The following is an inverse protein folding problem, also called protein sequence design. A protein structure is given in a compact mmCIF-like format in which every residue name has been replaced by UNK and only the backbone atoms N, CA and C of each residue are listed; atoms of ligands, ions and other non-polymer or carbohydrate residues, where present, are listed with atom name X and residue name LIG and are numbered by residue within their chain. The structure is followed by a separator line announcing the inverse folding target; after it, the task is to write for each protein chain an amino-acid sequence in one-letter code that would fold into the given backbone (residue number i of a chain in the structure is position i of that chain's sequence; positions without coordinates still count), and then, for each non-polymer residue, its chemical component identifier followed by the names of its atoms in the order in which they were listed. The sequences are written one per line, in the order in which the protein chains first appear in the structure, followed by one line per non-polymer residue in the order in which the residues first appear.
data_IF_764757227800
#
_entry.id   IF_764757227800
#
_cell.length_a   1.000
_cell.length_b   1.000
_cell.length_c   1.000
_cell.angle_alpha   90.00
_cell.angle_beta   90.00
_cell.angle_gamma   90.00
#
_symmetry.space_group_name_H-M   'P 1'
#
loop_
_entity.id
_entity.type
_entity.pdbx_description
1 polymer ?
#
# COMPACT_ATOMS: atom_id res chain seq x y z
N UNK A 1 -56.21 43.85 -41.41
CA UNK A 1 -56.48 43.64 -40.01
C UNK A 1 -55.13 44.62 -39.34
N UNK A 2 -54.62 45.85 -39.24
CA UNK A 2 -54.61 46.80 -38.76
C UNK A 2 -54.78 46.63 -37.44
N UNK A 3 -53.38 47.29 -36.82
CA UNK A 3 -52.83 47.88 -35.72
C UNK A 3 -53.20 47.92 -34.48
N UNK A 4 -52.62 47.60 -33.84
CA UNK A 4 -51.89 49.27 -32.68
C UNK A 4 -51.18 48.57 -31.38
N UNK A 5 -50.22 48.79 -31.12
CA UNK A 5 -49.33 49.55 -29.96
C UNK A 5 -47.92 50.01 -29.57
N UNK A 6 -47.67 51.14 -29.99
CA UNK A 6 -46.34 51.78 -30.23
C UNK A 6 -45.95 52.31 -28.79
N UNK A 7 -44.81 52.44 -28.39
CA UNK A 7 -44.04 53.13 -27.17
C UNK A 7 -42.27 53.58 -28.13
N UNK A 8 -42.39 54.59 -28.22
CA UNK A 8 -41.43 55.49 -28.65
C UNK A 8 -40.34 55.81 -27.54
N UNK A 9 -39.50 55.70 -27.38
CA UNK A 9 -38.39 56.49 -26.69
C UNK A 9 -37.25 57.05 -27.37
N UNK A 10 -36.85 58.01 -27.91
CA UNK A 10 -35.64 58.58 -28.48
C UNK A 10 -34.81 59.30 -27.77
N UNK A 11 -33.50 58.68 -28.49
CA UNK A 11 -32.31 59.68 -27.57
C UNK A 11 -31.22 59.14 -26.84
N UNK A 12 -29.96 59.43 -26.84
CA UNK A 12 -29.12 60.16 -27.54
C UNK A 12 -27.75 59.52 -28.15
N UNK A 13 -27.24 59.96 -29.37
CA UNK A 13 -25.99 60.15 -30.39
C UNK A 13 -24.76 59.61 -29.09
N UNK A 14 -24.05 58.72 -29.60
CA UNK A 14 -22.55 59.14 -29.37
C UNK A 14 -21.95 59.40 -30.75
N UNK A 15 -21.14 60.69 -30.08
CA UNK A 15 -20.50 61.23 -31.29
C UNK A 15 -19.09 60.62 -31.39
N UNK A 16 -18.57 60.44 -32.49
CA UNK A 16 -17.30 59.74 -33.21
C UNK A 16 -16.60 61.02 -32.38
N UNK A 17 -15.66 60.74 -31.82
CA UNK A 17 -13.92 61.26 -31.32
C UNK A 17 -13.12 60.94 -32.46
N UNK A 18 -12.39 62.06 -33.00
CA UNK A 18 -11.57 61.86 -34.11
C UNK A 18 -10.35 60.99 -33.89
N UNK A 19 -9.35 60.50 -34.79
CA UNK A 19 -8.34 59.95 -34.92
C UNK A 19 -7.56 61.29 -34.66
N UNK A 20 -6.46 60.80 -33.83
CA UNK A 20 -4.99 61.86 -33.71
C UNK A 20 -4.01 60.28 -34.53
N UNK A 21 -3.06 61.41 -35.40
CA UNK A 21 -2.00 60.57 -36.27
C UNK A 21 -0.87 60.13 -34.88
N UNK A 22 -0.03 59.00 -35.09
CA UNK A 22 1.11 59.17 -34.99
C UNK A 22 2.25 59.91 -34.00
N UNK A 23 2.62 59.26 -32.86
CA UNK A 23 4.07 60.20 -32.44
C UNK A 23 5.10 58.36 -32.38
N UNK A 24 5.91 58.48 -32.51
CA UNK A 24 6.89 57.73 -32.85
C UNK A 24 7.52 56.77 -31.31
N UNK A 25 7.58 55.70 -31.48
CA UNK A 25 8.06 54.96 -30.45
C UNK A 25 9.29 54.78 -30.29
N UNK A 26 10.26 55.47 -29.76
CA UNK A 26 11.50 55.66 -29.48
C UNK A 26 11.69 54.41 -28.31
N UNK A 27 12.48 53.93 -28.65
CA UNK A 27 12.92 52.83 -27.26
C UNK A 27 14.23 53.64 -26.48
N UNK A 28 13.63 54.23 -25.34
CA UNK A 28 14.36 54.87 -24.30
C UNK A 28 14.60 53.52 -23.47
N UNK A 29 16.01 53.28 -22.61
CA UNK A 29 15.56 52.57 -21.68
C UNK A 29 15.71 53.29 -20.83
N UNK A 30 15.05 53.85 -20.33
CA UNK A 30 15.49 54.60 -18.71
C UNK A 30 14.95 53.33 -17.44
N UNK A 31 15.41 52.70 -16.67
CA UNK A 31 15.27 51.98 -15.83
C UNK A 31 14.18 52.52 -14.14
N UNK A 32 13.92 53.86 -14.42
CA UNK A 32 13.30 54.54 -13.74
C UNK A 32 11.76 54.46 -13.67
N UNK A 33 11.66 53.71 -14.46
CA UNK A 33 9.68 53.70 -15.01
C UNK A 33 9.28 52.31 -14.15
N UNK A 34 10.30 51.33 -14.32
CA UNK A 34 10.12 50.46 -13.35
C UNK A 34 9.92 50.43 -11.72
N UNK A 35 11.01 51.11 -11.67
CA UNK A 35 10.68 50.79 -9.64
C UNK A 35 9.20 52.43 -9.39
N UNK A 36 8.88 53.27 -10.65
CA UNK A 36 7.77 53.76 -10.28
C UNK A 36 6.68 53.45 -10.84
N UNK A 37 6.80 52.28 -11.74
CA UNK A 37 5.55 51.11 -11.48
C UNK A 37 5.25 50.24 -10.56
N UNK A 38 6.89 50.08 -9.73
CA UNK A 38 6.28 49.38 -8.63
C UNK A 38 6.31 49.87 -7.60
N UNK A 39 7.00 51.49 -7.37
CA UNK A 39 5.96 51.89 -6.37
C UNK A 39 4.65 52.39 -6.18
N UNK A 40 4.41 52.22 -7.59
CA UNK A 40 2.59 52.53 -7.57
C UNK A 40 1.67 51.37 -7.57
N UNK A 41 2.31 50.51 -7.93
CA UNK A 41 2.09 49.14 -7.47
C UNK A 41 1.62 48.61 -6.29
N UNK A 42 2.81 48.90 -5.54
CA UNK A 42 3.08 49.08 -4.09
C UNK A 42 2.08 50.22 -2.96
N UNK A 43 2.03 50.72 -3.79
CA UNK A 43 1.09 51.95 -3.35
C UNK A 43 -0.52 52.07 -3.50
N UNK A 44 -0.92 50.74 -4.91
CA UNK A 44 -1.93 50.11 -5.03
C UNK A 44 -2.29 49.20 -3.74
N UNK A 45 -1.53 48.65 -3.78
CA UNK A 45 -1.55 47.32 -2.86
C UNK A 45 -1.84 47.63 -1.25
N UNK A 46 -1.17 48.44 -0.97
CA UNK A 46 -1.01 49.00 -0.18
C UNK A 46 -2.49 50.43 0.34
N UNK A 47 -3.11 50.50 -0.23
CA UNK A 47 -4.02 51.44 -1.04
C UNK A 47 -5.59 50.44 -0.45
N UNK A 48 -5.18 49.09 -1.17
CA UNK A 48 -5.89 48.58 -0.91
C UNK A 48 -6.16 47.63 0.13
N UNK A 49 -5.08 47.45 0.77
CA UNK A 49 -5.04 47.05 1.99
C UNK A 49 -5.46 47.88 3.29
N UNK A 50 -5.38 49.08 2.78
CA UNK A 50 -5.79 49.80 3.71
C UNK A 50 -7.15 50.48 3.75
N UNK A 51 -7.77 50.31 2.89
CA UNK A 51 -9.49 49.82 2.22
C UNK A 51 -10.21 48.66 2.86
N UNK A 52 -8.87 47.60 2.64
CA UNK A 52 -9.89 45.89 3.32
C UNK A 52 -9.76 46.50 4.24
N UNK A 53 -8.33 47.29 5.61
CA UNK A 53 -8.44 47.57 6.92
C UNK A 53 -9.74 48.42 7.31
N UNK A 54 -9.65 49.35 6.68
CA UNK A 54 -11.00 50.49 6.75
C UNK A 54 -12.26 50.00 6.81
N UNK A 55 -12.80 48.50 5.74
CA UNK A 55 -13.76 47.94 5.81
C UNK A 55 -13.68 47.44 7.06
N UNK A 56 -13.68 47.65 8.25
CA UNK A 56 -14.22 47.30 9.44
C UNK A 56 -15.21 46.20 9.54
N UNK A 57 -15.90 46.24 8.73
CA UNK A 57 -17.32 45.15 8.77
C UNK A 57 -16.59 43.94 8.72
N UNK A 58 -15.42 43.63 7.89
CA UNK A 58 -15.09 42.65 7.50
C UNK A 58 -14.10 41.60 9.03
N UNK A 59 -13.20 42.65 9.57
CA UNK A 59 -12.62 42.08 10.65
C UNK A 59 -13.28 41.88 12.11
N UNK A 60 -14.55 42.62 12.42
CA UNK A 60 -15.32 42.05 13.25
C UNK A 60 -16.63 41.10 13.22
N UNK A 61 -16.66 40.41 11.81
CA UNK A 61 -17.84 39.20 11.28
C UNK A 61 -16.71 38.56 12.40
N UNK A 62 -16.69 38.08 14.00
CA UNK A 62 -16.89 37.19 14.44
C UNK A 62 -18.30 36.77 14.20
N UNK A 63 -18.63 35.29 13.44
CA UNK A 63 -19.73 34.54 13.06
C UNK A 63 -20.30 34.89 15.09
N UNK A 64 -21.99 35.27 15.20
CA UNK A 64 -22.46 34.67 16.53
C UNK A 64 -21.96 33.35 16.89
N UNK A 65 -20.85 33.63 18.02
CA UNK A 65 -20.74 32.03 18.75
C UNK A 65 -21.85 32.85 19.77
N UNK A 66 -23.11 32.44 19.59
CA UNK A 66 -24.21 31.94 20.48
C UNK A 66 -23.32 31.00 21.62
N UNK A 67 -22.71 31.88 22.94
CA UNK A 67 -22.41 31.27 23.93
C UNK A 67 -23.90 30.52 24.10
N UNK A 68 -24.53 29.90 23.90
CA UNK A 68 -25.70 28.73 24.84
C UNK A 68 -25.03 28.87 25.75
N UNK A 69 -26.16 29.54 26.37
CA UNK A 69 -26.31 29.41 27.94
C UNK A 69 -26.10 27.99 28.13
N UNK A 70 -25.28 27.40 29.02
CA UNK A 70 -25.70 26.10 29.10
C UNK A 70 -26.72 25.32 29.54
N UNK A 71 -27.61 25.46 28.83
CA UNK A 71 -28.97 24.65 29.32
C UNK A 71 -28.78 23.15 30.39
N UNK A 72 -29.31 23.56 31.32
CA UNK A 72 -29.09 22.37 32.38
C UNK A 72 -29.84 21.14 31.55
N UNK A 73 -30.15 21.13 30.73
CA UNK A 73 -30.99 19.93 30.10
C UNK A 73 -30.43 20.28 28.36
N UNK A 74 -28.98 20.74 28.40
CA UNK A 74 -28.13 20.40 27.35
C UNK A 74 -27.95 18.97 26.94
N UNK A 75 -28.04 18.97 25.43
CA UNK A 75 -28.44 17.99 25.00
C UNK A 75 -27.02 17.46 24.91
N UNK A 76 -27.39 15.42 25.54
CA UNK A 76 -25.89 14.93 25.77
C UNK A 76 -25.08 14.97 24.19
N UNK A 77 -23.82 14.72 24.13
CA UNK A 77 -22.90 15.01 23.47
C UNK A 77 -22.98 13.89 22.59
N UNK A 78 -23.79 12.67 23.10
CA UNK A 78 -24.04 11.30 22.27
C UNK A 78 -25.10 12.18 21.10
N UNK A 79 -26.24 13.04 21.87
CA UNK A 79 -26.96 13.52 20.27
C UNK A 79 -26.97 14.54 19.42
N UNK A 80 -25.66 15.07 20.03
CA UNK A 80 -25.12 16.19 19.66
C UNK A 80 -24.50 15.54 17.88
N UNK A 81 -23.69 14.63 18.53
CA UNK A 81 -23.00 13.75 17.74
C UNK A 81 -23.58 12.78 16.50
N UNK A 82 -24.86 12.37 16.91
CA UNK A 82 -25.57 11.70 16.36
C UNK A 82 -25.96 12.59 15.64
N UNK A 83 -26.61 13.92 15.90
CA UNK A 83 -27.03 15.03 14.93
C UNK A 83 -26.18 15.51 13.40
N UNK A 84 -24.75 15.77 14.15
CA UNK A 84 -23.71 15.97 13.43
C UNK A 84 -23.64 14.77 12.42
N UNK A 85 -23.24 13.40 12.32
CA UNK A 85 -23.58 12.49 11.81
C UNK A 85 -24.78 12.50 10.64
N UNK A 86 -25.74 12.07 10.91
CA UNK A 86 -27.18 12.86 10.63
C UNK A 86 -27.11 14.01 9.43
N UNK A 87 -26.73 15.15 9.93
CA UNK A 87 -26.39 16.29 9.27
C UNK A 87 -25.07 15.96 7.63
N UNK A 88 -24.17 15.36 8.22
CA UNK A 88 -22.58 15.27 7.43
C UNK A 88 -23.94 13.91 6.43
N UNK A 89 -24.08 12.79 6.91
CA UNK A 89 -24.32 12.16 6.02
C UNK A 89 -25.31 12.49 4.88
N UNK A 90 -26.30 13.19 5.23
CA UNK A 90 -27.33 13.84 4.43
C UNK A 90 -26.49 15.15 3.44
N UNK A 91 -25.86 15.79 3.77
CA UNK A 91 -25.11 16.98 3.49
C UNK A 91 -24.26 17.12 2.62
N UNK A 92 -23.38 16.16 3.38
CA UNK A 92 -21.70 16.24 2.75
C UNK A 92 -21.25 16.18 1.65
N UNK A 93 -22.02 15.12 1.04
CA UNK A 93 -22.05 15.08 -0.72
C UNK A 93 -22.80 15.65 -2.08
N UNK A 94 -23.37 16.62 -1.22
CA UNK A 94 -24.16 17.67 -2.13
C UNK A 94 -23.36 18.74 -2.79
N UNK A 95 -23.60 19.08 -3.73
CA UNK A 95 -23.12 20.14 -4.87
C UNK A 95 -22.23 19.36 -6.01
N UNK A 96 -20.55 19.51 -6.12
CA UNK A 96 -19.84 18.87 -6.74
C UNK A 96 -19.40 17.67 -6.52
N UNK A 97 -19.21 16.90 -7.59
CA UNK A 97 -18.57 15.74 -7.50
C UNK A 97 -17.14 15.77 -7.75
N UNK A 98 -16.21 16.48 -7.09
CA UNK A 98 -14.81 16.24 -7.05
C UNK A 98 -14.24 14.80 -7.18
N UNK A 99 -13.37 14.49 -8.42
CA UNK A 99 -12.94 13.49 -8.62
C UNK A 99 -11.66 12.84 -8.30
N UNK A 100 -11.34 11.83 -7.30
CA UNK A 100 -10.92 11.55 -6.53
C UNK A 100 -9.16 11.47 -7.40
N UNK A 101 -8.17 11.75 -7.09
CA UNK A 101 -7.18 11.83 -7.74
C UNK A 101 -6.63 11.08 -7.02
N UNK A 102 -6.05 11.28 -5.91
CA UNK A 102 -5.44 10.11 -5.12
C UNK A 102 -5.76 9.84 -3.82
N UNK A 103 -5.83 8.70 -2.73
CA UNK A 103 -5.90 8.53 -1.20
C UNK A 103 -5.12 7.82 -0.63
N UNK A 104 -3.95 8.62 0.21
CA UNK A 104 -2.96 7.58 0.57
C UNK A 104 -3.10 6.19 1.20
N UNK A 105 -4.47 6.29 1.84
CA UNK A 105 -5.17 4.82 2.16
C UNK A 105 -5.65 3.78 1.49
N UNK A 106 -5.95 4.29 0.02
CA UNK A 106 -6.61 3.29 -0.75
C UNK A 106 -5.74 2.36 -1.06
N UNK A 107 -4.49 2.61 -1.47
CA UNK A 107 -3.22 1.89 -1.42
C UNK A 107 -3.08 0.27 -0.96
N UNK A 108 -3.20 0.31 0.54
CA UNK A 108 -3.35 -0.54 1.64
C UNK A 108 -5.17 -1.14 1.43
N UNK A 109 -5.89 -0.48 1.53
CA UNK A 109 -7.41 -0.90 1.60
C UNK A 109 -7.62 -1.52 0.47
N UNK A 110 -7.53 -1.02 -0.28
CA UNK A 110 -7.93 -1.52 -2.31
C UNK A 110 -6.78 -1.72 -3.12
N UNK A 111 -5.49 -2.49 -2.63
CA UNK A 111 -4.68 -2.31 -3.47
C UNK A 111 -5.14 -3.18 -5.37
N UNK A 112 -4.24 -2.54 -6.66
CA UNK A 112 -4.95 -2.86 -7.63
C UNK A 112 -4.13 -4.45 -7.97
N UNK A 113 -4.89 -5.00 -8.98
CA UNK A 113 -4.61 -6.17 -9.33
C UNK A 113 -3.18 -5.87 -10.21
N UNK A 114 -2.43 -7.02 -10.28
CA UNK A 114 -0.79 -6.65 -11.41
C UNK A 114 -1.65 -6.56 -12.59
N UNK A 115 -2.50 -6.55 -13.05
CA UNK A 115 -2.54 -6.69 -14.66
C UNK A 115 -3.27 -4.63 -14.72
N UNK A 116 -3.50 -4.60 -13.72
CA UNK A 116 -4.36 -2.89 -13.76
C UNK A 116 -2.87 -2.14 -13.31
N UNK A 117 -1.40 -2.65 -13.64
CA UNK A 117 -0.65 -1.14 -13.07
C UNK A 117 -0.34 -1.16 -14.24
N UNK A 118 0.01 0.44 -14.12
CA UNK A 118 0.17 1.23 -15.65
C UNK A 118 1.56 1.79 -15.38
N UNK A 119 2.32 2.64 -16.18
CA UNK A 119 3.68 3.18 -15.67
C UNK A 119 3.40 4.36 -15.25
N UNK A 120 2.05 5.36 -15.52
CA UNK A 120 1.95 6.25 -14.82
C UNK A 120 1.55 6.12 -13.28
N UNK A 121 0.98 4.93 -12.86
CA UNK A 121 0.69 4.81 -11.14
C UNK A 121 2.03 4.42 -10.67
N UNK A 122 3.27 3.73 -11.60
CA UNK A 122 4.52 3.72 -10.97
C UNK A 122 5.19 4.99 -11.14
N UNK A 123 5.05 5.68 -11.64
CA UNK A 123 5.88 7.17 -11.40
C UNK A 123 5.21 8.16 -10.37
N UNK A 124 3.70 8.14 -10.18
CA UNK A 124 3.34 8.85 -9.62
C UNK A 124 3.49 8.31 -7.96
N UNK A 125 3.52 6.66 -7.96
CA UNK A 125 4.03 6.21 -6.62
C UNK A 125 6.03 6.35 -6.97
N UNK A 126 6.21 7.20 -7.18
CA UNK A 126 7.70 7.67 -6.89
C UNK A 126 8.72 6.26 -7.18
N UNK A 127 8.18 5.17 -7.95
CA UNK A 127 8.97 4.29 -7.81
C UNK A 127 10.06 3.74 -8.52
N UNK A 128 10.63 5.18 -9.66
CA UNK A 128 11.62 5.60 -10.58
C UNK A 128 12.47 6.32 -9.60
N UNK A 129 12.50 6.83 -8.60
CA UNK A 129 13.55 7.71 -7.55
C UNK A 129 14.48 6.88 -7.07
N UNK A 130 15.57 6.65 -7.59
CA UNK A 130 16.65 5.21 -6.55
C UNK A 130 17.68 6.73 -6.10
N UNK A 131 18.77 6.59 -5.41
CA UNK A 131 19.55 7.16 -4.85
C UNK A 131 20.75 8.10 -5.83
N UNK A 132 21.48 8.88 -5.06
CA UNK A 132 22.10 9.76 -5.52
C UNK A 132 23.28 8.76 -6.12
N UNK A 133 24.07 9.62 -7.05
CA UNK A 133 24.92 8.76 -8.09
C UNK A 133 26.50 8.40 -7.47
N UNK A 134 26.82 8.89 -6.29
CA UNK A 134 27.72 8.62 -5.46
C UNK A 134 27.48 7.25 -4.53
N UNK A 135 26.16 7.10 -4.04
CA UNK A 135 25.71 5.78 -3.86
C UNK A 135 24.84 5.06 -4.21
N UNK A 136 26.07 4.28 -5.29
CA UNK A 136 25.16 3.36 -6.37
C UNK A 136 25.95 2.30 -6.51
N UNK A 137 25.64 1.19 -6.93
CA UNK A 137 26.06 0.00 -6.78
C UNK A 137 26.24 -0.28 -8.71
N UNK A 138 27.05 -0.62 -8.85
CA UNK A 138 27.47 -0.69 -10.33
C UNK A 138 26.56 -2.43 -11.04
N UNK A 139 26.01 -2.79 -10.12
CA UNK A 139 25.38 -4.66 -9.88
C UNK A 139 24.32 -4.21 -10.99
N UNK A 140 23.43 -3.28 -10.72
CA UNK A 140 21.89 -2.52 -11.13
C UNK A 140 22.17 -2.01 -12.21
N UNK A 141 23.61 -0.99 -12.89
CA UNK A 141 22.92 -0.47 -13.99
C UNK A 141 22.32 -0.82 -14.72
N UNK A 142 22.00 -2.19 -15.07
CA UNK A 142 20.73 -2.50 -15.62
C UNK A 142 19.41 -2.36 -15.75
N UNK A 143 19.34 -1.36 -14.52
CA UNK A 143 18.42 -0.95 -14.32
C UNK A 143 17.46 0.17 -14.31
N UNK A 144 18.83 0.91 -14.24
CA UNK A 144 19.10 2.83 -14.28
C UNK A 144 18.96 2.85 -15.87
N UNK A 145 17.33 3.62 -15.88
CA UNK A 145 17.17 4.08 -17.18
C UNK A 145 18.47 5.59 -17.40
N UNK A 146 18.53 6.26 -15.98
CA UNK A 146 19.32 7.95 -16.56
C UNK A 146 19.61 7.97 -15.06
N UNK A 147 20.20 9.51 -15.05
CA UNK A 147 20.52 10.36 -14.11
C UNK A 147 19.85 11.78 -14.35
N UNK A 148 19.24 12.03 -13.39
CA UNK A 148 18.88 13.68 -13.34
C UNK A 148 18.49 14.40 -12.07
N UNK A 149 19.27 15.27 -11.96
CA UNK A 149 19.04 16.29 -10.71
C UNK A 149 19.74 15.49 -9.73
N UNK A 150 21.36 14.64 -10.17
CA UNK A 150 22.26 14.01 -9.15
C UNK A 150 21.52 12.91 -8.65
N UNK A 151 20.34 12.48 -9.17
CA UNK A 151 19.95 11.02 -8.89
C UNK A 151 19.93 9.73 -9.81
N UNK A 152 19.89 8.83 -9.81
CA UNK A 152 19.68 7.59 -10.60
C UNK A 152 17.67 7.38 -11.04
N UNK A 153 17.86 7.49 -12.03
CA UNK A 153 16.48 7.02 -12.30
C UNK A 153 16.09 5.61 -12.83
N UNK A 154 15.37 4.86 -11.99
CA UNK A 154 15.36 3.51 -12.00
C UNK A 154 13.61 3.30 -13.36
N UNK A 155 14.30 2.60 -14.35
CA UNK A 155 13.56 2.28 -15.61
C UNK A 155 12.19 1.64 -14.94
N UNK A 156 11.20 2.35 -15.07
CA UNK A 156 9.37 2.43 -15.01
C UNK A 156 8.82 0.72 -15.43
N UNK A 157 9.48 0.41 -17.45
CA UNK A 157 9.29 -0.26 -17.94
C UNK A 157 9.94 -1.67 -17.20
N UNK A 158 11.11 -1.85 -16.80
CA UNK A 158 11.85 -2.67 -15.73
C UNK A 158 11.24 -3.05 -14.57
N UNK A 159 10.88 -1.91 -13.88
CA UNK A 159 9.69 -1.91 -12.76
C UNK A 159 8.73 -2.98 -12.75
N UNK A 160 7.93 -2.30 -13.78
CA UNK A 160 6.41 -3.08 -14.00
C UNK A 160 6.63 -4.32 -14.87
N UNK A 161 7.93 -4.94 -15.62
CA UNK A 161 8.09 -6.21 -15.91
C UNK A 161 8.31 -7.05 -14.71
N UNK A 162 9.36 -6.79 -13.95
CA UNK A 162 9.83 -7.79 -13.06
C UNK A 162 8.43 -7.41 -11.79
N UNK A 163 7.80 -6.44 -11.47
CA UNK A 163 6.46 -6.46 -10.26
C UNK A 163 5.42 -7.75 -10.98
N UNK A 164 5.40 -7.90 -12.35
CA UNK A 164 4.03 -8.72 -13.12
C UNK A 164 4.88 -10.50 -12.99
N UNK A 165 6.10 -10.57 -12.68
CA UNK A 165 6.83 -11.54 -12.95
C UNK A 165 6.88 -11.69 -11.13
N UNK A 166 7.00 -10.89 -10.75
CA UNK A 166 6.94 -11.59 -9.30
C UNK A 166 5.58 -11.76 -8.38
N UNK A 167 5.01 -10.79 -9.02
CA UNK A 167 3.26 -11.28 -8.89
C UNK A 167 2.94 -12.46 -9.28
N UNK A 168 3.55 -13.10 -10.40
CA UNK A 168 3.29 -14.49 -11.08
C UNK A 168 3.38 -15.73 -10.20
N UNK A 169 4.73 -15.19 -9.24
CA UNK A 169 5.47 -16.60 -8.70
C UNK A 169 5.07 -16.46 -6.92
N UNK A 170 4.61 -15.34 -6.62
CA UNK A 170 3.30 -15.31 -5.29
C UNK A 170 2.32 -15.90 -5.52
N UNK A 171 1.59 -15.45 -6.78
CA UNK A 171 0.38 -15.91 -7.41
C UNK A 171 0.33 -17.94 -7.22
N UNK A 172 1.42 -18.06 -7.81
CA UNK A 172 1.88 -19.80 -7.93
C UNK A 172 2.17 -20.34 -6.66
N UNK A 173 2.85 -20.09 -6.24
CA UNK A 173 3.37 -20.12 -4.59
C UNK A 173 1.91 -20.55 -3.41
N UNK A 174 1.12 -19.40 -3.51
CA UNK A 174 -0.02 -19.32 -3.09
C UNK A 174 -1.11 -20.13 -3.57
N UNK A 175 -0.83 -20.66 -5.31
CA UNK A 175 -1.60 -21.73 -5.37
C UNK A 175 -1.72 -23.02 -4.59
N UNK A 176 -0.62 -23.56 -4.74
CA UNK A 176 0.37 -24.09 -4.01
C UNK A 176 0.58 -24.50 -2.95
N UNK A 177 -0.81 -23.91 -2.25
CA UNK A 177 -0.14 -23.57 -0.51
C UNK A 177 0.74 -23.53 0.50
N UNK A 178 1.70 -23.06 -0.36
CA UNK A 178 2.56 -22.49 0.62
C UNK A 178 3.00 -21.50 1.70
N UNK A 179 3.65 -21.47 2.47
CA UNK A 179 3.98 -20.32 3.23
C UNK A 179 4.92 -19.36 2.66
N UNK A 180 4.23 -18.10 2.63
CA UNK A 180 4.51 -16.66 1.97
C UNK A 180 4.55 -15.60 3.61
N UNK A 181 6.11 -15.22 3.34
CA UNK A 181 6.49 -14.43 4.62
C UNK A 181 6.60 -12.76 3.89
N UNK A 182 5.57 -11.99 4.33
CA UNK A 182 6.25 -10.47 3.90
C UNK A 182 7.04 -9.97 4.76
N UNK A 183 8.22 -9.22 4.58
CA UNK A 183 8.65 -8.40 5.23
C UNK A 183 9.19 -6.60 5.33
N UNK A 184 8.66 -6.07 6.28
CA UNK A 184 9.09 -4.77 6.18
C UNK A 184 9.67 -4.06 7.27
N UNK A 185 10.90 -3.96 7.79
CA UNK A 185 11.69 -3.45 9.01
C UNK A 185 11.26 -1.98 9.34
N UNK A 186 11.03 -0.94 7.98
CA UNK A 186 11.24 0.21 8.34
C UNK A 186 9.86 0.74 8.78
N UNK A 187 9.89 1.93 9.81
CA UNK A 187 8.73 2.51 9.78
C UNK A 187 7.82 3.44 9.31
N UNK A 188 6.74 2.61 9.33
CA UNK A 188 5.68 2.92 8.40
C UNK A 188 5.19 1.74 7.13
N UNK A 189 5.97 0.51 7.44
CA UNK A 189 5.56 -0.25 6.51
C UNK A 189 4.98 -1.20 7.15
N UNK A 190 4.57 -1.39 8.52
CA UNK A 190 3.70 -2.25 9.86
C UNK A 190 2.49 -3.01 8.60
N UNK A 191 1.58 -1.17 8.58
CA UNK A 191 0.35 -1.23 7.94
C UNK A 191 0.41 -2.27 6.59
N UNK A 192 1.52 -1.88 5.45
CA UNK A 192 1.02 -2.21 4.18
C UNK A 192 1.46 -3.65 4.08
N UNK A 193 2.23 -4.11 5.10
CA UNK A 193 3.37 -5.63 5.24
C UNK A 193 1.87 -6.05 5.44
N UNK A 194 0.86 -6.46 7.02
CA UNK A 194 -0.02 -6.56 7.70
C UNK A 194 -0.67 -6.57 6.86
N UNK A 195 -1.28 -5.82 5.81
CA UNK A 195 -1.87 -6.03 5.29
C UNK A 195 -2.10 -6.88 4.23
N UNK A 196 -1.03 -6.94 3.23
CA UNK A 196 -0.58 -7.62 2.21
C UNK A 196 -0.39 -9.17 2.86
N UNK A 197 0.01 -9.65 4.19
CA UNK A 197 -0.05 -11.12 4.38
C UNK A 197 -1.16 -11.33 5.00
N UNK A 198 -2.29 -10.53 5.30
CA UNK A 198 -3.79 -10.59 5.42
C UNK A 198 -4.49 -11.15 4.14
N UNK A 199 -4.32 -10.74 3.05
CA UNK A 199 -4.81 -10.94 1.72
C UNK A 199 -4.07 -12.06 1.04
N UNK A 200 -2.88 -12.44 0.94
CA UNK A 200 -2.58 -14.08 0.67
C UNK A 200 -2.26 -15.18 1.73
N UNK A 201 -3.24 -14.87 3.02
CA UNK A 201 -3.27 -15.70 3.69
C UNK A 201 -1.76 -16.09 4.46
N UNK A 202 -1.39 -14.91 3.99
CA UNK A 202 0.55 -15.22 4.87
C UNK A 202 1.00 -15.05 6.05
N UNK A 203 2.33 -14.98 6.64
CA UNK A 203 2.95 -14.61 7.60
C UNK A 203 2.95 -12.98 7.71
N UNK A 204 3.97 -12.34 8.19
CA UNK A 204 4.49 -10.93 8.32
C UNK A 204 5.44 -10.54 9.50
N UNK A 205 6.21 -10.04 8.81
CA UNK A 205 7.27 -9.45 10.00
C UNK A 205 7.61 -8.17 9.80
N UNK A 206 7.23 -6.91 10.52
CA UNK A 206 7.74 -5.96 10.62
C UNK A 206 8.81 -5.04 11.32
N UNK A 207 9.12 -6.10 13.29
CA UNK A 207 9.78 -6.10 13.47
C UNK A 207 11.66 -6.89 12.91
N UNK A 208 12.31 -5.88 13.97
CA UNK A 208 13.54 -6.40 13.22
C UNK A 208 13.54 -7.79 13.54
N UNK A 209 14.30 -8.62 12.32
CA UNK A 209 14.61 -9.64 12.37
C UNK A 209 15.53 -10.69 13.07
N UNK A 210 15.07 -11.77 13.82
CA UNK A 210 15.94 -12.72 15.03
C UNK A 210 16.66 -13.19 13.77
N UNK A 211 17.94 -13.41 14.16
CA UNK A 211 18.84 -13.76 13.29
C UNK A 211 19.20 -14.81 14.00
N UNK A 212 19.09 -16.39 12.75
CA UNK A 212 18.82 -17.46 13.05
C UNK A 212 17.29 -17.87 12.88
N UNK A 213 16.34 -17.53 13.06
CA UNK A 213 15.01 -17.39 13.06
C UNK A 213 14.92 -18.88 11.53
N UNK A 214 15.51 -19.19 10.76
CA UNK A 214 15.81 -20.05 9.73
C UNK A 214 16.29 -21.07 10.23
N UNK A 215 17.92 -20.72 10.29
CA UNK A 215 18.63 -21.61 10.50
C UNK A 215 19.20 -22.46 11.37
N UNK A 216 18.42 -21.82 12.99
CA UNK A 216 18.37 -22.31 14.14
C UNK A 216 16.40 -22.24 15.05
N UNK A 217 15.43 -22.27 13.76
CA UNK A 217 14.32 -21.97 13.92
C UNK A 217 13.56 -22.76 15.07
N UNK A 218 14.45 -24.13 14.92
CA UNK A 218 13.77 -25.21 16.36
C UNK A 218 13.88 -24.80 17.53
N UNK A 219 15.22 -23.72 17.95
CA UNK A 219 15.30 -23.13 19.18
C UNK A 219 14.32 -21.75 19.62
N UNK A 220 14.40 -20.85 18.25
CA UNK A 220 13.58 -19.49 18.27
C UNK A 220 12.21 -19.97 18.04
N UNK A 221 12.20 -20.40 17.52
CA UNK A 221 10.24 -20.53 17.01
C UNK A 221 9.83 -21.91 18.29
N UNK A 222 10.63 -22.48 19.28
CA UNK A 222 9.75 -23.34 19.69
C UNK A 222 8.84 -23.44 20.76
N UNK A 223 8.33 -22.24 21.09
CA UNK A 223 7.08 -21.70 21.43
C UNK A 223 6.08 -21.22 20.60
N UNK A 224 6.10 -21.47 19.18
CA UNK A 224 5.18 -21.17 18.22
C UNK A 224 4.26 -22.66 17.99
N UNK A 225 2.82 -22.35 18.26
CA UNK A 225 2.00 -23.74 17.86
C UNK A 225 1.89 -23.65 16.66
N UNK A 226 2.12 -24.93 15.81
CA UNK A 226 2.11 -25.59 14.51
C UNK A 226 0.26 -25.96 13.99
N UNK A 227 -0.20 -25.79 13.26
CA UNK A 227 -1.01 -26.28 13.04
C UNK A 227 -1.32 -27.30 11.62
N UNK A 228 -2.05 -28.26 11.87
CA UNK A 228 -2.43 -29.19 10.59
C UNK A 228 -3.56 -28.83 9.89
N UNK A 229 -3.43 -28.23 8.44
CA UNK A 229 -4.78 -27.71 7.68
C UNK A 229 -4.92 -29.03 6.77
N UNK A 230 -6.64 -28.61 6.20
CA UNK A 230 -6.97 -29.54 4.90
C UNK A 230 -6.79 -28.42 3.86
N UNK A 231 -7.11 -28.89 2.67
CA UNK A 231 -7.02 -28.36 1.58
C UNK A 231 -8.19 -26.99 1.38
N UNK A 232 -8.93 -26.90 2.44
CA UNK A 232 -10.25 -25.78 2.74
C UNK A 232 -9.78 -24.83 4.09
N UNK A 233 -8.31 -24.97 4.86
CA UNK A 233 -7.82 -24.40 5.26
C UNK A 233 -9.01 -24.19 7.06
N UNK A 234 -9.33 -25.03 7.03
CA UNK A 234 -9.85 -26.07 8.19
C UNK A 234 -9.01 -26.82 9.07
N UNK A 235 -8.53 -26.48 10.20
CA UNK A 235 -7.96 -27.21 11.33
C UNK A 235 -8.41 -28.91 11.37
N UNK A 236 -7.65 -29.75 11.27
CA UNK A 236 -7.19 -30.85 11.49
C UNK A 236 -7.33 -31.31 12.83
N UNK A 237 -8.26 -32.38 13.53
CA UNK A 237 -8.13 -33.11 14.76
C UNK A 237 -7.12 -33.84 14.51
N UNK A 238 -6.19 -34.78 15.68
CA UNK A 238 -5.68 -35.81 16.00
C UNK A 238 -4.45 -35.95 15.05
N UNK A 239 -3.40 -34.52 15.37
CA UNK A 239 -2.22 -34.71 14.71
C UNK A 239 -1.52 -33.59 15.82
N UNK A 240 -1.69 -33.89 17.01
CA UNK A 240 -1.38 -32.77 18.08
C UNK A 240 -0.20 -33.63 18.60
N UNK A 241 -0.30 -34.73 18.81
CA UNK A 241 0.87 -35.71 19.24
C UNK A 241 2.50 -35.59 18.42
N UNK A 242 2.16 -35.23 17.09
CA UNK A 242 2.77 -35.47 15.92
C UNK A 242 3.43 -34.10 15.99
N UNK A 243 2.73 -32.68 15.96
CA UNK A 243 2.96 -31.91 15.90
C UNK A 243 3.87 -31.24 17.41
N UNK A 244 3.60 -31.64 18.11
CA UNK A 244 4.72 -31.68 19.03
C UNK A 244 6.50 -32.13 18.74
N UNK A 245 6.44 -32.87 18.15
CA UNK A 245 8.00 -33.13 17.69
C UNK A 245 8.46 -32.80 16.38
N UNK A 246 7.30 -31.89 15.80
CA UNK A 246 7.65 -31.43 14.17
C UNK A 246 8.90 -30.22 14.36
N UNK A 247 9.84 -30.16 13.35
CA UNK A 247 10.74 -29.19 12.98
C UNK A 247 10.24 -27.69 12.77
N UNK A 248 10.55 -26.58 13.20
CA UNK A 248 10.09 -25.25 13.10
C UNK A 248 9.80 -25.13 10.89
N UNK A 249 8.47 -24.40 11.17
CA UNK A 249 8.35 -23.92 9.81
C UNK A 249 8.95 -23.36 9.04
N UNK A 250 9.54 -23.12 7.75
CA UNK A 250 10.05 -22.42 6.92
C UNK A 250 9.21 -22.08 5.67
N UNK A 251 9.30 -20.72 5.60
CA UNK A 251 8.62 -19.93 4.61
C UNK A 251 9.32 -20.55 3.11
N UNK A 252 8.21 -20.51 2.40
CA UNK A 252 8.61 -21.28 0.68
C UNK A 252 8.56 -20.57 0.20
N UNK A 253 8.47 -18.88 0.44
CA UNK A 253 8.85 -18.05 -0.01
C UNK A 253 8.55 -16.38 0.49
N UNK A 254 9.69 -15.92 0.36
CA UNK A 254 9.84 -14.49 1.18
C UNK A 254 10.09 -13.34 0.66
N UNK A 255 9.20 -12.73 0.97
CA UNK A 255 8.98 -10.98 0.16
C UNK A 255 9.49 -10.31 0.82
N UNK A 256 10.87 -9.69 0.98
CA UNK A 256 11.05 -8.62 1.53
C UNK A 256 11.29 -6.66 0.69
N UNK A 257 10.89 -6.11 1.58
CA UNK A 257 10.40 -4.81 0.92
C UNK A 257 11.65 -3.89 1.51
N UNK A 258 12.59 -4.30 2.25
CA UNK A 258 14.24 -3.39 2.60
C UNK A 258 14.98 -4.26 2.44
N UNK A 259 16.08 -4.51 1.08
CA UNK A 259 16.82 -5.88 1.69
C UNK A 259 18.15 -5.42 2.23
N UNK A 260 18.38 -4.24 2.03
CA UNK A 260 19.24 -3.39 2.97
C UNK A 260 19.46 -3.74 3.91
N UNK A 261 18.79 -3.62 4.85
CA UNK A 261 18.78 -3.32 6.18
C UNK A 261 18.77 -4.60 6.84
N UNK A 262 17.79 -5.66 5.96
CA UNK A 262 17.56 -7.53 6.20
C UNK A 262 18.43 -8.35 5.61
N UNK A 263 19.50 -8.27 5.31
CA UNK A 263 20.65 -8.85 4.73
C UNK A 263 20.41 -10.01 5.39
N UNK A 264 20.57 -10.08 6.60
CA UNK A 264 20.63 -11.86 7.46
C UNK A 264 19.51 -12.71 6.90
N UNK A 265 18.63 -11.80 6.83
CA UNK A 265 17.37 -13.12 6.63
C UNK A 265 17.71 -13.44 5.02
N UNK A 266 17.98 -12.70 4.25
CA UNK A 266 18.22 -13.29 2.93
C UNK A 266 19.35 -13.89 2.72
N UNK A 267 20.51 -13.84 3.61
CA UNK A 267 21.70 -15.23 3.45
C UNK A 267 21.22 -16.42 4.18
N UNK A 268 20.01 -16.50 5.08
CA UNK A 268 19.54 -17.67 5.58
C UNK A 268 18.68 -17.94 4.67
N UNK A 269 17.65 -17.42 4.10
CA UNK A 269 16.78 -17.72 2.84
C UNK A 269 17.63 -18.62 1.87
N UNK A 270 19.03 -18.22 1.42
CA UNK A 270 20.09 -18.65 0.35
C UNK A 270 20.52 -19.74 0.97
N UNK A 271 20.72 -19.99 2.19
CA UNK A 271 21.19 -21.44 2.82
C UNK A 271 20.42 -22.59 2.73
N UNK A 272 19.13 -22.20 3.01
CA UNK A 272 17.75 -22.81 3.11
C UNK A 272 17.00 -23.18 1.50
N UNK A 273 17.66 -22.60 0.58
CA UNK A 273 17.16 -22.22 -0.59
C UNK A 273 15.68 -21.96 -0.90
N UNK A 274 15.20 -21.42 0.05
CA UNK A 274 13.95 -20.40 -0.21
C UNK A 274 14.33 -19.31 -1.09
N UNK A 275 13.53 -19.29 -1.95
CA UNK A 275 12.98 -17.99 -2.89
C UNK A 275 13.05 -17.06 -2.52
N UNK A 276 13.26 -15.72 -2.81
CA UNK A 276 13.67 -14.48 -2.45
C UNK A 276 12.94 -13.28 -3.55
N UNK A 277 12.18 -12.69 -2.95
CA UNK A 277 11.47 -11.48 -4.11
C UNK A 277 11.98 -10.38 -3.15
N UNK A 278 12.60 -9.58 -3.57
CA UNK A 278 13.16 -8.23 -2.91
C UNK A 278 13.13 -6.74 -4.23
N UNK A 279 12.50 -5.61 -3.33
CA UNK A 279 12.67 -4.58 -3.17
C UNK A 279 14.21 -3.88 -3.91
N UNK A 280 14.54 -3.57 -5.23
CA UNK A 280 16.11 -3.34 -4.69
C UNK A 280 16.02 -1.92 -5.76
N UNK A 281 16.75 -1.05 -4.69
CA UNK A 281 17.21 0.15 -4.95
C UNK A 281 18.49 0.21 -5.58
N UNK A 282 18.91 1.23 -6.11
CA UNK A 282 20.09 1.23 -6.86
C UNK A 282 21.43 1.29 -6.32
N UNK A 283 21.22 1.14 -4.98
CA UNK A 283 22.54 0.80 -4.14
C UNK A 283 22.02 -0.61 -3.79
N UNK A 284 21.61 -1.44 -3.47
CA UNK A 284 20.78 -2.45 -2.96
C UNK A 284 21.74 -3.57 -4.22
N UNK A 285 22.23 -4.65 -3.47
CA UNK A 285 22.72 -5.89 -4.64
C UNK A 285 21.57 -6.98 -5.19
N UNK A 286 21.47 -6.79 -6.31
CA UNK A 286 20.31 -7.78 -6.90
C UNK A 286 21.06 -9.10 -6.56
N UNK A 287 22.17 -9.76 -6.63
CA UNK A 287 22.23 -10.77 -6.40
C UNK A 287 21.73 -11.55 -5.30
N UNK A 288 21.28 -10.79 -4.08
CA UNK A 288 20.89 -11.28 -2.59
C UNK A 288 19.56 -12.09 -3.05
N UNK A 289 18.71 -11.64 -3.74
CA UNK A 289 17.68 -11.87 -4.22
C UNK A 289 16.89 -12.62 -5.38
N UNK A 290 16.59 -14.32 -5.21
CA UNK A 290 15.86 -14.72 -6.58
C UNK A 290 15.27 -13.71 -7.36
N UNK A 291 14.10 -12.89 -7.33
CA UNK A 291 13.49 -12.21 -8.22
C UNK A 291 13.19 -10.81 -7.87
N UNK A 292 14.59 -9.64 -8.36
CA UNK A 292 14.29 -8.58 -8.11
C UNK A 292 13.41 -7.87 -8.59
N UNK A 293 12.83 -6.40 -7.80
CA UNK A 293 11.59 -5.34 -7.93
C UNK A 293 12.41 -4.68 -8.06
N UNK A 294 13.30 -3.82 -9.43
CA UNK A 294 14.01 -2.47 -9.11
C UNK A 294 12.73 -1.23 -9.13
N UNK A 295 13.06 -0.82 -7.70
CA UNK A 295 12.21 0.56 -7.71
C UNK A 295 12.90 1.25 -6.58
N UNK A 296 12.41 2.13 -6.01
CA UNK A 296 12.24 2.90 -4.32
C UNK A 296 11.88 2.11 -3.90
N UNK A 297 12.44 1.89 -2.65
CA UNK A 297 12.65 1.18 -1.72
C UNK A 297 12.30 2.61 0.27
N UNK A 298 12.68 3.66 -0.23
CA UNK A 298 13.02 4.78 0.76
C UNK A 298 11.12 5.40 0.43
N UNK A 299 10.46 5.30 -0.35
CA UNK A 299 8.91 6.04 -0.47
C UNK A 299 7.54 4.92 0.23
N UNK A 300 7.41 5.16 1.22
CA UNK A 300 6.63 4.45 1.62
C UNK A 300 5.34 4.04 0.52
N UNK A 301 4.91 5.12 -0.22
CA UNK A 301 3.74 4.92 -1.26
C UNK A 301 4.10 4.12 -2.32
N UNK A 302 5.63 4.14 -2.52
CA UNK A 302 6.15 2.77 -3.49
C UNK A 302 6.01 1.21 -2.59
N UNK A 303 6.24 1.43 -1.68
CA UNK A 303 6.68 -0.20 -0.70
C UNK A 303 4.72 -0.52 -0.68
N UNK A 304 3.83 0.09 -0.02
CA UNK A 304 2.69 0.17 -0.40
C UNK A 304 1.89 -0.40 -1.75
N UNK A 305 2.03 0.58 -2.80
CA UNK A 305 2.04 -0.06 -3.85
C UNK A 305 2.30 -1.49 -4.48
N UNK A 306 3.59 -1.67 -4.16
CA UNK A 306 4.19 -3.24 -4.22
C UNK A 306 3.60 -4.41 -3.29
N UNK A 307 3.64 -4.08 -2.20
CA UNK A 307 3.21 -4.99 -1.05
C UNK A 307 1.50 -5.16 -1.33
N UNK A 308 0.87 -4.52 -2.05
CA UNK A 308 -0.42 -4.53 -2.29
C UNK A 308 -1.02 -4.98 -3.39
N UNK A 309 -0.26 -5.28 -4.62
CA UNK A 309 0.14 -5.92 -5.76
C UNK A 309 0.19 -7.06 -5.24
N UNK A 310 1.54 -7.27 -4.76
CA UNK A 310 2.01 -8.71 -4.45
C UNK A 310 1.07 -9.59 -3.38
N UNK A 311 0.19 -8.81 -2.79
CA UNK A 311 -1.10 -9.62 -1.67
C UNK A 311 -1.85 -9.90 -2.42
N UNK A 312 -2.42 -8.77 -3.25
CA UNK A 312 -3.32 -9.21 -4.61
C UNK A 312 -3.36 -10.61 -4.99
N UNK A 313 -1.78 -10.53 -5.55
CA UNK A 313 -1.75 -11.53 -6.77
C UNK A 313 -1.50 -12.44 -5.34
N UNK A 314 -1.24 -12.59 -4.26
CA UNK A 314 -1.46 -14.55 -3.28
C UNK A 314 -2.95 -14.50 -3.14
N UNK A 315 -3.64 -12.97 -2.71
CA UNK A 315 -5.33 -13.29 -2.70
C UNK A 315 -5.93 -13.98 -3.83
N UNK A 316 -5.45 -13.62 -5.28
CA UNK A 316 -5.81 -14.27 -6.17
C UNK A 316 -5.55 -15.94 -6.35
N UNK A 317 -4.13 -16.26 -5.99
CA UNK A 317 -3.70 -17.31 -6.28
C UNK A 317 -4.65 -18.40 -4.99
N UNK A 318 -4.64 -18.08 -3.60
CA UNK A 318 -5.56 -18.46 -2.68
C UNK A 318 -6.53 -18.72 -3.06
N UNK A 319 -7.69 -17.90 -4.11
CA UNK A 319 -9.25 -17.91 -3.96
C UNK A 319 -9.05 -19.17 -5.07
N UNK A 320 -8.10 -19.41 -6.19
CA UNK A 320 -7.95 -20.73 -6.82
C UNK A 320 -7.67 -21.51 -6.12
N UNK A 321 -6.72 -21.62 -5.45
CA UNK A 321 -6.91 -23.07 -4.47
C UNK A 321 -7.88 -23.39 -3.97
N UNK A 322 -8.82 -22.74 -3.00
CA UNK A 322 -10.38 -22.37 -2.82
C UNK A 322 -10.78 -23.41 -3.37
N UNK A 323 -11.23 -22.72 -4.89
CA UNK A 323 -12.12 -23.38 -6.11
C UNK A 323 -10.97 -24.44 -6.49
N UNK A 324 -10.43 -24.84 -6.95
CA UNK A 324 -9.93 -26.15 -7.23
C UNK A 324 -9.91 -27.38 -5.84
N UNK A 325 -10.06 -27.06 -4.54
CA UNK A 325 -9.93 -27.81 -3.29
C UNK A 325 -11.76 -27.78 -3.57
N UNK A 326 -12.77 -27.35 -3.51
CA UNK A 326 -13.88 -27.59 -4.26
C UNK A 326 -14.58 -28.33 -4.90
N UNK A 327 -13.53 -28.50 -5.92
CA UNK A 327 -13.87 -29.33 -7.30
C UNK A 327 -13.04 -30.81 -7.19
N UNK A 328 -12.59 -30.95 -5.59
CA UNK A 328 -11.59 -32.35 -5.32
C UNK A 328 -10.35 -32.27 -5.61
N UNK A 329 -9.50 -31.43 -6.16
CA UNK A 329 -8.54 -31.15 -6.62
C UNK A 329 -7.54 -30.95 -5.68
N UNK A 330 -6.45 -31.34 -5.24
CA UNK A 330 -5.87 -30.68 -4.29
C UNK A 330 -4.35 -30.44 -5.19
N UNK A 331 -3.94 -28.97 -4.31
CA UNK A 331 -2.57 -28.49 -5.68
C UNK A 331 -1.76 -29.18 -5.28
N UNK A 332 -1.03 -29.60 -4.18
CA UNK A 332 0.10 -30.09 -3.27
C UNK A 332 0.03 -31.12 -2.51
N UNK A 333 1.02 -31.71 -2.41
CA UNK A 333 1.41 -33.08 -1.85
C UNK A 333 1.67 -33.07 0.06
N UNK A 334 0.89 -34.10 0.14
CA UNK A 334 0.93 -33.70 1.85
C UNK A 334 2.46 -33.98 2.12
N UNK A 335 3.40 -33.47 3.23
CA UNK A 335 4.65 -33.80 3.56
C UNK A 335 4.91 -35.13 4.10
N UNK A 336 5.57 -36.08 3.45
CA UNK A 336 6.26 -37.44 3.60
C UNK A 336 5.98 -37.60 5.18
N UNK A 337 6.54 -37.10 6.25
CA UNK A 337 6.47 -37.24 7.86
C UNK A 337 4.87 -37.25 8.37
N UNK A 338 3.91 -36.39 7.87
CA UNK A 338 2.91 -36.11 8.16
C UNK A 338 2.15 -37.63 8.73
N UNK A 339 1.49 -38.63 7.52
CA UNK A 339 0.48 -39.45 7.67
C UNK A 339 -0.30 -39.17 7.84
N UNK A 340 -1.60 -40.13 8.14
CA UNK A 340 -3.06 -40.28 7.82
C UNK A 340 -3.00 -39.39 9.67
N UNK A 341 -3.89 -38.97 10.01
CA UNK A 341 -4.31 -38.58 11.46
C UNK A 341 -4.76 -39.54 12.26
N UNK A 342 -4.69 -39.31 13.60
CA UNK A 342 -4.83 -40.24 14.25
C UNK A 342 -6.27 -39.83 15.11
N UNK A 343 -7.34 -40.57 14.70
CA UNK A 343 -8.26 -40.63 14.98
C UNK A 343 -8.78 -41.42 15.99
N UNK A 344 -9.93 -41.31 16.86
CA UNK A 344 -10.38 -41.93 18.05
C UNK A 344 -10.83 -43.28 18.09
N UNK A 345 -11.51 -43.83 16.49
CA UNK A 345 -10.81 -45.26 16.42
C UNK A 345 -9.70 -46.06 16.36
N UNK A 346 -8.73 -44.79 15.72
CA UNK A 346 -7.58 -45.53 15.26
C UNK A 346 -6.73 -45.74 16.66
N UNK A 347 -6.75 -44.83 17.76
CA UNK A 347 -6.35 -44.96 19.44
C UNK A 347 -7.47 -46.34 19.80
N UNK A 348 -8.83 -46.61 19.40
CA UNK A 348 -8.91 -47.90 20.27
C UNK A 348 -8.68 -49.32 19.76
N UNK A 349 -8.51 -49.15 18.10
CA UNK A 349 -7.66 -50.28 17.66
C UNK A 349 -6.03 -50.47 18.21
N UNK A 350 -5.93 -49.14 18.36
CA UNK A 350 -3.83 -49.44 18.90
C UNK A 350 -4.31 -49.79 20.37
N UNK A 351 -4.84 -49.32 21.24
CA UNK A 351 -5.22 -49.81 22.27
C UNK A 351 -5.72 -51.49 23.17
N UNK A 352 -6.64 -51.60 21.87
CA UNK A 352 -7.00 -53.20 21.51
C UNK A 352 -5.77 -54.12 21.08
N UNK A 353 -5.14 -53.81 20.24
CA UNK A 353 -3.99 -54.60 19.60
C UNK A 353 -2.76 -54.97 21.02
N UNK A 354 -2.31 -53.51 21.37
CA UNK A 354 -1.63 -53.98 22.99
C UNK A 354 -1.94 -54.52 24.09
N UNK A 355 -3.71 -54.45 24.00
CA UNK A 355 -4.22 -55.28 25.05
C UNK A 355 -4.20 -56.83 24.94
N UNK A 356 -4.28 -56.82 23.67
CA UNK A 356 -4.55 -58.36 22.52
C UNK A 356 -2.25 -58.73 23.08
N UNK A 357 -1.94 -58.04 22.42
CA UNK A 357 -0.14 -58.42 22.63
C UNK A 357 0.40 -58.69 24.09
N UNK A 358 -0.39 -58.17 24.82
CA UNK A 358 -0.01 -58.33 26.62
C UNK A 358 -0.29 -59.62 27.08
N UNK A 359 -2.01 -59.65 26.61
CA UNK A 359 -2.24 -61.29 27.04
C UNK A 359 -1.73 -62.49 25.80
N UNK A 360 -1.22 -62.12 25.08
CA UNK A 360 -0.53 -63.48 24.09
C UNK A 360 1.44 -63.48 25.14
N UNK A 361 1.85 -62.52 25.28
CA UNK A 361 3.23 -62.51 25.84
C UNK A 361 2.62 -63.01 27.59
N UNK A 362 1.38 -62.76 28.32
CA UNK A 362 1.27 -63.49 29.39
C UNK A 362 1.04 -65.18 29.40
N UNK A 363 0.89 -65.49 28.21
CA UNK A 363 0.45 -67.21 27.82
C UNK A 363 1.42 -67.60 27.55
N UNK A 364 3.01 -66.95 27.28
CA UNK A 364 3.72 -67.18 26.69
C UNK A 364 5.26 -67.63 27.65
N UNK A 365 4.57 -67.12 29.07
CA UNK A 365 5.52 -67.45 30.19
C UNK A 365 5.03 -68.45 31.35
#
# INVERSE_FOLDING_TARGET
MILRNIAIRHGRKALAAPLRLSQFRTLSTETSTLEASIDNHNKQTNSLEATLNSLHLTRNFTPPQKKKARDPNATSVAKDFQAYNHIKRRTANLGSVIPKHYEPYQLIINPPAPKDITLELLMASQSHLGHATQLWNPANQRYIYGIRQGIHIISLEETAAHLRRCAKVVEGVAYHGGLILFVGTRAGQDSAVVKAASLAKGCHLFNRWVAGSITNGDQILAKCAIKAVDANDEVVAGYEDKLLSWKALKPDLVVCLNPLENYILLHECGLHNIPTIGVIDTDADPTWVTYPIPANDDSLRCIQLIAGVLGRAGEEGQRKRLEAAKEGIVTWLPPPDLGEPVTAESRARAAAEKAAAKKRGANSS
#
